data_IF_890767308824
#
_entry.id   IF_890767308824
#
_cell.length_a   1.000
_cell.length_b   1.000
_cell.length_c   1.000
_cell.angle_alpha   90.00
_cell.angle_beta   90.00
_cell.angle_gamma   90.00
#
_symmetry.space_group_name_H-M   'P 1'
#
loop_
_entity.id
_entity.type
_entity.pdbx_description
1 polymer ?
#
# COMPACT_ATOMS: atom_id res chain seq x y z
N UNK A 1 11.65 12.21 6.92
CA UNK A 1 11.22 11.20 6.47
C UNK A 1 10.36 9.98 7.26
N UNK A 2 9.27 9.43 6.65
CA UNK A 2 8.52 8.85 7.39
C UNK A 2 7.92 7.26 6.93
N UNK A 3 8.02 6.56 7.60
CA UNK A 3 6.79 5.34 7.01
C UNK A 3 5.70 4.89 7.33
N UNK A 4 4.98 4.85 6.61
CA UNK A 4 3.61 4.59 6.88
C UNK A 4 3.08 3.22 6.19
N UNK A 5 2.61 2.33 7.30
CA UNK A 5 2.04 0.75 6.93
C UNK A 5 1.06 1.26 6.68
N UNK A 6 0.38 1.00 5.19
CA UNK A 6 -1.20 0.73 4.76
C UNK A 6 -1.73 -0.76 5.00
N UNK A 7 -2.44 -1.09 5.99
CA UNK A 7 -3.30 -2.13 5.61
C UNK A 7 -4.91 -2.28 5.28
N UNK A 8 -5.01 -3.14 4.68
CA UNK A 8 -6.49 -3.07 4.22
C UNK A 8 -7.05 -4.42 4.18
N UNK A 9 -8.19 -4.95 4.51
CA UNK A 9 -9.78 -5.76 5.02
C UNK A 9 -10.87 -5.64 4.68
N UNK A 10 -11.67 -6.57 4.21
CA UNK A 10 -12.85 -6.25 3.83
C UNK A 10 -13.73 -6.72 5.24
N UNK A 11 -13.27 -8.19 6.00
CA UNK A 11 -13.80 -8.38 6.67
C UNK A 11 -13.03 -9.38 7.93
N UNK A 12 -11.71 -9.62 7.74
CA UNK A 12 -11.07 -10.55 8.67
C UNK A 12 -9.79 -9.80 9.29
N UNK A 13 -10.24 -9.66 10.66
CA UNK A 13 -9.53 -9.19 11.31
C UNK A 13 -8.39 -9.62 12.14
N UNK A 14 -8.22 -11.06 12.01
CA UNK A 14 -6.92 -11.47 11.88
C UNK A 14 -5.80 -11.11 10.50
N UNK A 15 -6.52 -10.61 9.75
CA UNK A 15 -5.66 -10.54 8.18
C UNK A 15 -5.02 -9.32 8.48
N UNK A 16 -5.92 -8.06 9.17
CA UNK A 16 -5.50 -7.11 9.48
C UNK A 16 -4.44 -6.72 10.65
N UNK A 17 -4.29 -7.76 11.70
CA UNK A 17 -3.10 -8.29 12.38
C UNK A 17 -1.92 -8.11 11.94
N UNK A 18 -2.06 -9.36 11.10
CA UNK A 18 -0.78 -10.23 10.35
C UNK A 18 -0.54 -8.96 9.46
N UNK A 19 -1.07 -8.09 8.75
CA UNK A 19 -0.53 -7.46 8.00
C UNK A 19 0.36 -6.26 9.13
N UNK A 20 -0.39 -5.63 10.52
CA UNK A 20 0.33 -5.02 11.11
C UNK A 20 1.91 -5.59 11.48
N UNK A 21 1.53 -6.56 11.96
CA UNK A 21 2.93 -7.39 12.45
C UNK A 21 4.13 -7.67 11.17
N UNK A 22 3.77 -7.91 10.05
CA UNK A 22 4.86 -8.13 9.26
C UNK A 22 5.06 -6.57 8.80
N UNK A 23 4.53 -5.33 9.04
CA UNK A 23 4.82 -4.38 8.54
C UNK A 23 5.89 -4.05 9.61
N UNK A 24 5.08 -3.79 10.43
CA UNK A 24 6.16 -3.10 12.67
C UNK A 24 7.49 -4.43 12.33
N UNK A 25 7.48 -5.51 11.46
CA UNK A 25 8.77 -6.10 12.13
C UNK A 25 9.92 -5.40 10.78
N UNK A 26 9.12 -5.08 9.74
CA UNK A 26 10.11 -4.65 8.87
C UNK A 26 10.52 -3.18 9.62
N UNK A 27 9.34 -1.98 9.81
CA UNK A 27 9.46 -0.72 9.94
C UNK A 27 9.57 -0.69 11.41
N UNK A 28 9.63 -0.96 12.19
CA UNK A 28 8.96 -0.59 13.72
C UNK A 28 8.60 0.61 13.83
N UNK A 29 8.90 1.96 13.32
CA UNK A 29 8.15 2.94 13.42
C UNK A 29 7.31 3.63 12.72
N UNK A 30 7.33 2.66 11.65
CA UNK A 30 5.99 2.82 10.73
C UNK A 30 4.67 3.46 11.64
N UNK A 31 4.19 4.28 10.90
CA UNK A 31 2.61 4.94 11.29
C UNK A 31 1.93 4.02 10.89
N UNK A 32 0.88 3.00 11.52
CA UNK A 32 -0.07 2.45 10.57
C UNK A 32 -1.48 2.78 10.23
N UNK A 33 -1.81 2.91 9.04
CA UNK A 33 -3.15 3.47 8.36
C UNK A 33 -4.25 2.19 8.26
N UNK A 34 -4.94 2.02 8.99
CA UNK A 34 -6.17 0.69 8.75
C UNK A 34 -7.36 1.26 7.62
N UNK A 35 -7.40 0.13 6.88
CA UNK A 35 -8.65 1.03 6.33
C UNK A 35 -9.28 -0.34 6.00
N UNK A 36 -10.95 -0.56 6.40
CA UNK A 36 -11.72 -1.52 6.75
C UNK A 36 -12.99 -1.32 5.47
N UNK A 37 -13.24 -1.86 4.74
CA UNK A 37 -14.67 -1.98 3.82
C UNK A 37 -15.53 -3.26 4.52
N UNK A 38 -16.56 -2.49 4.59
CA UNK A 38 -18.03 -2.94 4.93
C UNK A 38 -18.97 -3.02 4.08
N UNK A 39 -19.45 -4.09 3.49
CA UNK A 39 -20.63 -5.00 2.60
C UNK A 39 -19.80 -4.53 0.83
N UNK A 40 -20.63 -4.30 0.46
CA UNK A 40 -20.28 -4.32 -1.22
C UNK A 40 -19.88 -3.39 -1.82
N UNK A 41 -20.11 -2.17 -1.02
CA UNK A 41 -20.19 -0.93 -1.90
C UNK A 41 -18.39 -0.47 -1.59
N UNK A 42 -17.63 -0.50 -2.88
CA UNK A 42 -16.19 0.24 -2.39
C UNK A 42 -16.09 1.34 -3.07
N UNK A 43 -16.82 2.25 -1.84
CA UNK A 43 -16.66 3.64 -2.17
C UNK A 43 -15.33 4.11 -1.56
N UNK A 44 -14.72 4.33 -1.95
CA UNK A 44 -13.62 5.42 -1.78
C UNK A 44 -12.56 4.57 -0.66
N UNK A 45 -11.60 4.70 -0.60
CA UNK A 45 -10.59 4.12 0.24
C UNK A 45 -10.34 5.26 1.28
N UNK A 46 -11.01 5.93 1.81
CA UNK A 46 -10.50 7.27 2.88
C UNK A 46 -9.62 7.36 3.35
N UNK A 47 -9.07 5.80 4.48
CA UNK A 47 -7.91 6.15 5.30
C UNK A 47 -6.83 6.44 3.84
N UNK A 48 -6.68 5.80 2.35
CA UNK A 48 -5.81 5.80 1.84
C UNK A 48 -5.61 7.06 1.08
N UNK A 49 -6.78 7.56 0.36
CA UNK A 49 -6.99 8.98 0.48
C UNK A 49 -6.75 10.28 1.57
N UNK A 50 -6.76 10.08 2.25
CA UNK A 50 -5.95 10.66 3.58
C UNK A 50 -4.46 10.64 3.42
N UNK A 51 -3.88 9.01 3.60
CA UNK A 51 -2.34 8.60 3.63
C UNK A 51 -1.98 9.78 2.20
N UNK A 52 -2.48 9.75 1.62
CA UNK A 52 -1.97 10.23 -0.17
C UNK A 52 -1.67 12.01 0.14
N UNK A 53 -2.68 12.23 0.87
CA UNK A 53 -2.54 13.85 0.87
C UNK A 53 -1.43 14.45 2.24
N UNK A 54 -1.08 13.30 2.94
CA UNK A 54 -0.08 13.88 3.88
C UNK A 54 1.31 12.99 3.30
N UNK A 55 1.31 12.54 2.79
CA UNK A 55 2.99 11.78 2.47
C UNK A 55 3.52 12.25 1.42
N UNK A 56 4.66 12.96 1.35
CA UNK A 56 5.51 13.70 0.89
C UNK A 56 7.06 13.14 0.72
N UNK A 57 7.30 13.83 -0.59
CA UNK A 57 9.05 13.65 -0.82
C UNK A 57 10.10 12.72 0.56
N UNK A 58 10.49 11.76 -0.06
CA UNK A 58 10.93 10.55 0.75
C UNK A 58 10.71 9.41 1.80
N UNK A 59 9.33 10.15 1.78
CA UNK A 59 8.42 9.12 2.90
C UNK A 59 8.71 7.99 1.79
N UNK A 60 8.04 6.60 2.96
CA UNK A 60 8.32 5.48 2.54
C UNK A 60 6.77 4.96 2.75
N UNK A 61 5.49 4.67 1.89
CA UNK A 61 4.57 3.70 2.06
C UNK A 61 4.97 2.24 2.20
N UNK A 62 4.63 1.68 2.67
CA UNK A 62 4.90 0.27 3.28
C UNK A 62 3.60 -0.77 3.03
N UNK A 63 3.57 -1.43 2.08
CA UNK A 63 2.38 -2.65 1.82
C UNK A 63 2.76 -4.50 2.42
N UNK A 64 2.08 -4.93 2.69
CA UNK A 64 2.30 -6.52 3.03
C UNK A 64 2.55 -7.13 1.85
N UNK A 65 1.14 -6.51 0.76
CA UNK A 65 1.72 -7.28 -0.86
C UNK A 65 0.89 -5.90 -1.28
N UNK A 66 1.33 -6.44 -3.18
CA UNK A 66 0.47 -5.51 -3.67
C UNK A 66 -0.95 -5.05 -4.17
N UNK A 67 -1.13 -6.12 -3.54
CA UNK A 67 -2.87 -6.28 -3.72
C UNK A 67 -3.88 -5.48 -2.18
N UNK A 68 -2.86 -5.03 -1.58
CA UNK A 68 -3.34 -3.98 -0.75
C UNK A 68 -3.34 -2.86 -1.25
N UNK A 69 -2.24 -2.48 -2.22
CA UNK A 69 -2.69 -1.15 -3.09
C UNK A 69 -3.47 -0.65 -3.48
N UNK A 70 -3.78 -1.69 -4.49
CA UNK A 70 -4.83 -1.78 -5.35
C UNK A 70 -5.24 -2.98 -6.06
N UNK A 71 -6.28 -3.21 -6.92
CA UNK A 71 -7.14 -3.81 -7.13
C UNK A 71 -7.09 -4.72 -8.62
N UNK A 72 -6.57 -3.75 -9.56
CA UNK A 72 -6.59 -3.74 -11.12
C UNK A 72 -4.86 -3.30 -10.92
N UNK A 73 -4.82 -3.87 -12.67
CA UNK A 73 -3.49 -3.60 -12.80
C UNK A 73 -3.15 -1.95 -13.14
N UNK A 74 -4.22 -1.81 -13.80
CA UNK A 74 -4.41 -0.26 -14.30
C UNK A 74 -4.48 1.02 -13.00
N UNK A 75 -4.84 0.44 -11.91
CA UNK A 75 -5.29 1.21 -10.97
C UNK A 75 -3.89 1.10 -10.54
N UNK A 76 -3.21 0.26 -10.28
CA UNK A 76 -1.50 -0.22 -9.30
C UNK A 76 -0.73 0.60 -9.97
N UNK A 77 -0.60 0.69 -11.52
CA UNK A 77 0.17 1.24 -12.22
C UNK A 77 0.09 2.79 -12.29
N UNK A 78 -1.58 3.18 -12.44
CA UNK A 78 -1.05 4.87 -12.30
C UNK A 78 -0.55 5.17 -10.75
N UNK A 79 -1.06 4.60 -10.03
CA UNK A 79 -0.86 4.77 -8.34
C UNK A 79 0.72 4.92 -8.55
N UNK A 80 1.21 3.59 -8.43
CA UNK A 80 2.43 3.75 -8.70
C UNK A 80 3.66 4.81 -9.19
N UNK A 81 2.94 4.71 -10.41
CA UNK A 81 3.69 5.97 -11.72
C UNK A 81 3.72 7.46 -10.80
N UNK A 82 2.43 7.37 -10.34
CA UNK A 82 2.03 8.94 -9.40
C UNK A 82 2.99 8.75 -8.02
N UNK A 83 2.92 7.88 -7.17
CA UNK A 83 3.75 7.85 -5.75
C UNK A 83 5.67 8.11 -6.62
N UNK A 84 5.64 7.33 -6.97
CA UNK A 84 7.33 7.55 -7.52
C UNK A 84 7.41 8.71 -8.25
N UNK A 85 7.12 9.81 -8.88
CA UNK A 85 6.93 10.70 -9.53
C UNK A 85 7.46 11.35 -8.25
N UNK A 86 6.49 11.46 -7.33
CA UNK A 86 6.68 12.43 -5.95
C UNK A 86 7.22 12.19 -5.39
N UNK A 87 8.61 10.99 -5.85
CA UNK A 87 9.68 11.13 -4.64
C UNK A 87 9.27 10.16 -3.73
N UNK A 88 7.98 9.29 -3.73
CA UNK A 88 8.00 8.72 -2.36
C UNK A 88 8.69 6.99 -2.45
N UNK A 89 9.14 6.33 -1.73
CA UNK A 89 9.44 5.07 -2.60
C UNK A 89 8.34 3.59 -1.74
N UNK A 90 8.17 3.28 -2.39
CA UNK A 90 7.27 2.09 -2.25
C UNK A 90 7.48 0.66 -1.96
N UNK A 91 7.16 0.10 -0.88
CA UNK A 91 7.66 -1.14 -0.32
C UNK A 91 6.50 -2.17 -0.22
N UNK A 92 6.65 -3.35 -1.05
CA UNK A 92 6.07 -4.54 -0.47
C UNK A 92 6.38 -5.84 -0.22
N UNK A 93 5.70 -6.03 1.08
CA UNK A 93 6.98 -7.02 1.73
C UNK A 93 6.99 -8.66 1.44
N UNK A 94 5.48 -8.41 0.81
CA UNK A 94 5.51 -10.17 -0.09
C UNK A 94 6.26 -10.37 -1.82
N UNK A 95 6.63 -8.77 -2.15
CA UNK A 95 6.87 -8.76 -3.10
C UNK A 95 8.40 -7.85 -3.40
N UNK A 96 9.21 -8.22 -2.71
CA UNK A 96 10.26 -7.05 -2.64
C UNK A 96 11.44 -7.17 -3.64
N UNK A 97 10.93 -7.99 -4.54
CA UNK A 97 12.12 -7.83 -6.12
C UNK A 97 10.78 -6.93 -6.69
N UNK A 98 9.37 -6.46 -6.95
CA UNK A 98 9.12 -5.20 -7.26
C UNK A 98 10.25 -4.18 -7.85
N UNK A 99 10.69 -3.87 -9.00
CA UNK A 99 11.45 -2.92 -9.27
C UNK A 99 10.68 -1.47 -9.46
N UNK A 100 11.41 -0.50 -9.54
CA UNK A 100 11.02 1.00 -9.30
C UNK A 100 10.18 1.00 -11.36
N UNK A 101 10.37 -0.04 -12.13
CA UNK A 101 9.45 0.08 -13.35
C UNK A 101 8.64 -0.28 -13.37
N UNK A 102 7.55 -0.07 -13.93
CA UNK A 102 5.98 -0.29 -13.74
C UNK A 102 5.48 -1.24 -14.86
N UNK A 103 6.59 -1.65 -15.65
CA UNK A 103 6.45 -2.67 -16.76
C UNK A 103 6.28 -4.26 -15.87
N UNK A 104 7.11 -4.49 -14.61
CA UNK A 104 7.01 -5.92 -14.09
C UNK A 104 6.16 -6.04 -12.93
N UNK A 105 5.56 -4.37 -12.37
CA UNK A 105 4.60 -4.25 -11.59
C UNK A 105 3.08 -4.66 -12.15
N UNK A 106 2.62 -4.28 -13.66
CA UNK A 106 1.84 -4.84 -14.40
C UNK A 106 1.77 -6.54 -14.33
N UNK A 107 3.00 -6.53 -14.61
CA UNK A 107 2.45 -8.28 -14.71
C UNK A 107 2.33 -8.91 -13.36
N UNK A 108 2.57 -8.52 -12.28
CA UNK A 108 1.69 -9.23 -10.85
C UNK A 108 0.65 -9.29 -11.27
N UNK A 109 -0.21 -8.66 -12.01
CA UNK A 109 -1.57 -8.64 -12.42
C UNK A 109 -2.07 -9.27 -13.05
N UNK A 110 -1.05 -10.10 -14.00
CA UNK A 110 -1.93 -10.26 -15.35
C UNK A 110 -1.56 -12.25 -14.89
#
# INVERSE_FOLDING_TARGET
>A
MKAYGYCRISTSKQSMERQIRNIKLAYPDAVIVKETYTGTIIQGRKEFEKLLKIVSTDDTLVFDSVSRMSRTAQEGYEMYQKLYNQGVSLVFLKEPHIPIFAVPFIQLFL
#
